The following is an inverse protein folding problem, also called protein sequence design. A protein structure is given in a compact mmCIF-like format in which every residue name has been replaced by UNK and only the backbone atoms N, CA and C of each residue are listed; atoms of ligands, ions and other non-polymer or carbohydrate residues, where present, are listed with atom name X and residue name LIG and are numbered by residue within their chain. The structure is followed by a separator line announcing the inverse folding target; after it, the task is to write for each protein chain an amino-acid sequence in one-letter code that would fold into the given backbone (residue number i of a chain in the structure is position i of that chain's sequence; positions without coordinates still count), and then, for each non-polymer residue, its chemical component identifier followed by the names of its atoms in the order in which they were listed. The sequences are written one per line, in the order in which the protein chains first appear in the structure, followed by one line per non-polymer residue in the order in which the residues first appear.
data_IF_295886731503
#
_entry.id   IF_295886731503
#
_cell.length_a   1.000
_cell.length_b   1.000
_cell.length_c   1.000
_cell.angle_alpha   90.00
_cell.angle_beta   90.00
_cell.angle_gamma   90.00
#
_symmetry.space_group_name_H-M   'P 1'
#
loop_
_entity.id
_entity.type
_entity.pdbx_description
1 polymer ?
#
# COMPACT_ATOMS: atom_id res chain seq x y z
N UNK A 1 -1.64 -11.10 -29.05
CA UNK A 1 -2.00 -12.67 -28.42
C UNK A 1 -0.68 -12.75 -27.39
N UNK A 2 -1.08 -12.27 -25.96
CA UNK A 2 0.41 -13.03 -24.85
C UNK A 2 -0.29 -12.42 -23.76
N UNK A 3 -0.78 -13.67 -22.81
CA UNK A 3 -1.81 -13.76 -21.80
C UNK A 3 -1.57 -13.16 -20.27
N UNK A 4 -1.23 -11.94 -20.03
CA UNK A 4 -1.17 -11.41 -18.90
C UNK A 4 -2.22 -10.19 -19.08
N UNK A 5 -3.20 -10.08 -19.11
CA UNK A 5 -4.16 -8.91 -18.91
C UNK A 5 -4.04 -8.24 -17.42
N UNK A 6 -2.97 -7.89 -16.77
CA UNK A 6 -3.14 -7.01 -15.64
C UNK A 6 -4.03 -5.30 -15.77
N UNK A 7 -4.70 -5.61 -15.48
CA UNK A 7 -6.32 -4.41 -15.49
C UNK A 7 -5.55 -3.16 -15.56
N UNK A 8 -5.42 -2.76 -16.64
CA UNK A 8 -5.30 -1.25 -16.87
C UNK A 8 -6.56 0.03 -16.12
N UNK A 9 -6.49 0.24 -14.82
CA UNK A 9 -7.41 0.76 -14.46
C UNK A 9 -6.86 2.76 -14.44
N UNK A 10 -7.34 3.06 -16.12
CA UNK A 10 -7.47 4.41 -16.24
C UNK A 10 -8.09 5.37 -15.27
N UNK A 11 -7.28 5.92 -14.40
CA UNK A 11 -8.07 6.93 -13.31
C UNK A 11 -7.89 8.19 -14.37
N UNK A 12 -8.95 8.51 -15.04
CA UNK A 12 -9.58 9.52 -15.60
C UNK A 12 -9.76 10.83 -15.31
N UNK A 13 -8.94 11.71 -15.37
CA UNK A 13 -9.82 13.26 -14.67
C UNK A 13 -10.77 13.38 -13.52
N UNK A 14 -10.24 13.61 -12.62
CA UNK A 14 -10.92 14.50 -11.44
C UNK A 14 -11.54 15.16 -11.53
N UNK A 15 -12.15 15.10 -12.50
CA UNK A 15 -13.38 16.38 -12.80
C UNK A 15 -14.61 15.63 -12.93
N UNK A 16 -15.82 16.70 -12.60
CA UNK A 16 -17.13 15.82 -12.42
C UNK A 16 -17.59 14.75 -13.61
N UNK A 17 -17.73 13.82 -13.06
CA UNK A 17 -17.81 12.76 -13.44
C UNK A 17 -19.32 12.81 -13.51
N UNK A 18 -20.09 12.17 -14.84
CA UNK A 18 -21.12 12.06 -15.92
C UNK A 18 -21.82 12.05 -14.15
N UNK A 19 -22.60 12.37 -13.82
CA UNK A 19 -23.37 11.93 -12.88
C UNK A 19 -23.61 12.76 -11.06
N UNK A 20 -22.36 12.45 -10.96
CA UNK A 20 -21.87 13.13 -9.55
C UNK A 20 -22.10 14.68 -9.39
N UNK A 21 -22.86 15.01 -8.41
CA UNK A 21 -22.96 16.44 -7.84
C UNK A 21 -21.30 17.17 -7.52
N UNK A 22 -21.47 18.37 -7.01
CA UNK A 22 -20.37 18.98 -6.47
C UNK A 22 -19.53 18.16 -5.22
N UNK A 23 -20.24 17.20 -4.76
CA UNK A 23 -19.80 16.34 -3.62
C UNK A 23 -18.71 15.09 -4.28
N UNK A 24 -19.40 14.72 -5.76
CA UNK A 24 -18.68 13.77 -5.96
C UNK A 24 -16.86 14.38 -7.05
N UNK A 25 -16.73 15.56 -6.55
CA UNK A 25 -15.39 15.78 -7.27
C UNK A 25 -13.92 16.24 -5.87
N UNK A 26 -13.14 15.42 -6.05
CA UNK A 26 -12.37 15.60 -5.29
C UNK A 26 -11.19 17.07 -5.60
N UNK A 27 -11.64 17.95 -6.52
CA UNK A 27 -11.14 19.61 -6.51
C UNK A 27 -11.92 20.54 -5.75
N UNK A 28 -10.98 21.53 -5.60
CA UNK A 28 -9.45 21.01 -5.34
C UNK A 28 -8.92 20.30 -4.29
N UNK A 29 -7.77 19.72 -5.73
CA UNK A 29 -7.01 18.81 -5.12
C UNK A 29 -6.25 19.30 -3.16
N UNK A 30 -5.62 20.31 -3.30
CA UNK A 30 -5.65 21.11 -2.17
C UNK A 30 -6.26 20.85 -0.69
N UNK A 31 -7.25 20.98 -0.93
CA UNK A 31 -9.06 20.48 0.29
C UNK A 31 -8.68 19.42 0.20
N UNK A 32 -8.38 18.40 -0.23
CA UNK A 32 -8.62 16.88 -0.19
C UNK A 32 -7.32 16.01 -0.60
N UNK A 33 -6.26 16.77 0.28
CA UNK A 33 -4.75 16.15 -0.11
C UNK A 33 -4.92 14.97 0.99
N UNK A 34 -5.13 14.58 1.56
CA UNK A 34 -5.42 13.13 2.26
C UNK A 34 -6.16 11.76 1.64
N UNK A 35 -7.43 12.40 1.18
CA UNK A 35 -7.76 11.16 0.31
C UNK A 35 -7.22 11.31 -1.21
N UNK A 36 -6.69 12.02 -1.78
CA UNK A 36 -5.74 12.24 -2.93
C UNK A 36 -4.22 11.25 -2.35
N UNK A 37 -3.95 11.38 -1.56
CA UNK A 37 -2.54 10.50 -0.77
C UNK A 37 -3.17 9.23 -0.98
N UNK A 38 -4.05 9.15 -0.06
CA UNK A 38 -4.72 7.69 0.62
C UNK A 38 -5.23 6.81 -0.96
N UNK A 39 -5.61 7.33 -1.44
CA UNK A 39 -5.94 6.69 -2.77
C UNK A 39 -4.55 6.77 -3.60
N UNK A 40 -3.64 6.98 -4.10
CA UNK A 40 -2.62 7.31 -4.90
C UNK A 40 -1.84 5.60 -4.03
N UNK A 41 -1.60 5.67 -2.59
CA UNK A 41 -0.80 4.78 -2.22
C UNK A 41 -1.54 3.51 -2.23
N UNK A 42 -3.02 3.44 -2.08
CA UNK A 42 -3.84 2.18 -2.07
C UNK A 42 -3.46 1.64 -3.47
N UNK A 43 -4.05 2.32 -4.36
CA UNK A 43 -3.86 1.58 -5.70
C UNK A 43 -1.71 1.30 -6.22
N UNK A 44 -0.62 1.70 -5.85
CA UNK A 44 0.42 1.21 -5.94
C UNK A 44 0.51 -0.06 -4.63
N UNK A 45 0.35 0.41 -3.77
CA UNK A 45 0.12 -0.64 -2.69
C UNK A 45 -0.64 -2.23 -2.46
N UNK A 46 -1.98 -1.95 -3.72
CA UNK A 46 -2.23 -3.12 -4.17
C UNK A 46 -1.52 -3.84 -5.55
N UNK A 47 -0.46 -3.19 -6.30
CA UNK A 47 -0.03 -3.47 -7.47
C UNK A 47 -0.93 -3.23 -8.17
N UNK A 48 -1.56 -2.06 -8.17
CA UNK A 48 -2.09 -1.16 -9.64
C UNK A 48 -1.32 -0.42 -9.86
N UNK A 49 -0.71 -0.13 -11.09
CA UNK A 49 0.32 0.48 -12.30
C UNK A 49 -0.29 1.60 -13.00
N UNK A 50 -1.25 2.21 -11.85
CA UNK A 50 -2.34 3.12 -12.04
C UNK A 50 -1.23 4.58 -13.27
N UNK A 51 -1.89 4.89 -13.92
CA UNK A 51 -1.67 5.96 -14.60
C UNK A 51 -2.72 6.91 -14.57
N UNK A 52 -1.61 8.03 -13.87
CA UNK A 52 -2.66 9.31 -13.66
C UNK A 52 -2.92 10.07 -14.96
N UNK A 53 -3.76 10.59 -15.41
CA UNK A 53 -4.04 11.97 -16.64
C UNK A 53 -5.16 12.65 -16.01
N UNK A 54 -4.50 14.07 -16.75
CA UNK A 54 -5.89 14.78 -16.25
C UNK A 54 -4.97 16.23 -17.14
N UNK A 55 -6.09 17.39 -16.83
CA UNK A 55 -5.04 18.79 -17.70
C UNK A 55 -4.31 19.20 -16.79
N UNK A 56 -4.22 18.50 -15.07
CA UNK A 56 -3.03 18.95 -14.34
C UNK A 56 -3.27 17.81 -13.28
N UNK A 57 -2.05 17.27 -12.62
CA UNK A 57 -1.95 16.44 -11.59
C UNK A 57 -1.74 17.04 -10.43
N UNK A 58 -1.37 18.26 -10.14
CA UNK A 58 -1.47 19.17 -9.04
C UNK A 58 -2.23 20.36 -8.96
N UNK A 59 -2.56 21.07 -8.55
CA UNK A 59 -3.41 22.23 -8.34
C UNK A 59 -2.25 23.46 -7.38
N UNK A 60 -1.91 22.67 -6.53
CA UNK A 60 -0.62 23.77 -5.61
C UNK A 60 0.70 23.22 -5.59
N UNK A 61 1.95 23.77 -5.14
CA UNK A 61 2.82 23.68 -5.07
C UNK A 61 2.93 22.24 -3.37
N UNK A 62 1.97 22.42 -2.51
CA UNK A 62 1.44 21.06 -1.63
C UNK A 62 1.55 19.95 -1.82
N UNK A 63 0.40 20.69 -3.28
CA UNK A 63 -0.06 18.61 -3.83
C UNK A 63 0.94 18.15 -4.94
N UNK A 64 2.03 19.16 -5.50
CA UNK A 64 2.94 18.55 -5.97
C UNK A 64 3.43 17.63 -5.39
N UNK A 65 3.93 17.86 -3.77
CA UNK A 65 4.93 17.81 -3.05
C UNK A 65 4.78 16.83 -2.41
N UNK A 66 2.70 16.30 -1.87
CA UNK A 66 2.60 15.52 -1.95
C UNK A 66 2.60 14.34 -2.98
N UNK A 67 2.30 14.61 -4.24
CA UNK A 67 2.44 13.71 -5.58
C UNK A 67 3.76 13.19 -5.57
N UNK A 68 5.21 13.85 -5.58
CA UNK A 68 6.41 13.63 -5.21
C UNK A 68 6.79 12.72 -4.58
N UNK A 69 6.44 12.75 -2.86
CA UNK A 69 6.63 12.16 -1.75
C UNK A 69 6.31 10.62 -2.47
N UNK A 70 4.92 10.02 -2.71
CA UNK A 70 4.27 9.11 -3.06
C UNK A 70 4.94 8.66 -4.45
N UNK A 71 4.83 9.34 -5.38
CA UNK A 71 6.14 8.71 -6.58
C UNK A 71 7.42 8.26 -6.36
N UNK A 72 7.91 8.64 -5.29
CA UNK A 72 9.66 8.58 -4.58
C UNK A 72 9.46 7.38 -3.73
N UNK A 73 8.13 6.98 -3.32
CA UNK A 73 8.03 6.05 -2.52
C UNK A 73 7.61 4.92 -3.11
N UNK A 74 6.72 5.07 -4.36
CA UNK A 74 6.38 4.12 -5.27
C UNK A 74 7.99 3.35 -5.98
N UNK A 75 8.65 4.36 -6.39
CA UNK A 75 10.00 3.92 -6.95
C UNK A 75 11.31 3.08 -6.24
N UNK A 76 10.92 3.93 -5.13
CA UNK A 76 11.66 2.73 -4.16
C UNK A 76 11.28 1.56 -3.75
N UNK A 77 10.24 1.22 -3.80
CA UNK A 77 9.27 0.02 -3.66
C UNK A 77 8.93 -0.74 -4.99
N UNK A 78 9.34 -0.33 -5.65
CA UNK A 78 8.52 -1.06 -7.17
C UNK A 78 8.77 -2.10 -7.76
N UNK A 79 10.05 -2.93 -7.13
CA UNK A 79 10.07 -4.00 -7.28
C UNK A 79 9.25 -5.06 -6.79
N UNK A 80 9.24 -4.70 -5.26
CA UNK A 80 8.48 -5.90 -4.97
C UNK A 80 7.26 -5.17 -4.54
N UNK A 81 6.72 -4.20 -4.69
CA UNK A 81 5.22 -4.14 -5.18
C UNK A 81 4.43 -4.29 -6.12
N UNK A 82 5.43 -4.89 -6.94
CA UNK A 82 4.83 -5.34 -8.58
C UNK A 82 5.17 -6.65 -8.44
N UNK A 83 5.26 -7.27 -7.28
CA UNK A 83 5.14 -9.37 -7.04
C UNK A 83 4.36 -9.44 -6.72
N UNK A 84 4.15 -10.78 -6.47
CA UNK A 84 3.09 -11.35 -6.13
C UNK A 84 1.89 -11.10 -5.08
N UNK A 85 0.98 -11.29 -4.43
CA UNK A 85 0.24 -10.44 -3.95
C UNK A 85 -0.36 -12.01 -2.89
N UNK A 86 -0.35 -11.62 -1.59
CA UNK A 86 -1.41 -12.14 -0.69
C UNK A 86 -2.02 -11.66 0.36
N UNK A 87 -3.38 -11.77 0.09
CA UNK A 87 -4.33 -11.39 0.79
C UNK A 87 -4.29 -11.63 2.08
N UNK A 88 -3.62 -10.51 3.17
CA UNK A 88 -4.08 -11.09 4.70
C UNK A 88 -5.11 -10.80 5.00
N UNK A 89 -6.13 -9.50 4.81
CA UNK A 89 -7.41 -9.65 5.22
C UNK A 89 -8.14 -8.70 4.31
N UNK A 90 -9.85 -9.69 4.00
CA UNK A 90 -10.67 -8.47 2.97
C UNK A 90 -10.94 -7.35 3.67
N UNK A 91 -10.74 -6.17 2.94
CA UNK A 91 -11.51 -4.82 3.29
C UNK A 91 -13.47 -5.37 3.78
N UNK A 92 -13.75 -5.25 4.83
CA UNK A 92 -15.23 -4.69 5.13
C UNK A 92 -15.58 -3.64 5.86
N UNK A 93 -14.46 -2.20 6.15
CA UNK A 93 -15.04 -1.22 6.07
C UNK A 93 -15.36 -0.82 7.84
N UNK A 94 -15.12 -2.12 8.66
CA UNK A 94 -14.92 -2.39 10.17
C UNK A 94 -13.72 -2.80 10.72
N UNK A 95 -12.96 -3.07 10.38
CA UNK A 95 -11.63 -3.44 10.67
C UNK A 95 -10.34 -3.38 9.71
N UNK A 96 -9.58 -3.64 10.21
CA UNK A 96 -7.89 -3.66 9.37
C UNK A 96 -8.11 -4.51 7.88
N UNK A 97 -7.69 -3.66 6.91
CA UNK A 97 -7.02 -4.96 6.05
C UNK A 97 -5.53 -4.49 5.84
N UNK A 98 -5.57 -5.70 4.98
CA UNK A 98 -4.14 -5.80 4.46
C UNK A 98 -3.49 -6.97 3.40
N UNK A 99 -2.20 -6.46 2.57
CA UNK A 99 -2.18 -7.27 1.55
C UNK A 99 -0.74 -7.35 1.43
N UNK A 100 -0.33 -8.44 1.38
CA UNK A 100 1.01 -8.41 1.02
C UNK A 100 1.70 -8.98 0.11
N UNK A 101 2.92 -8.22 -0.46
CA UNK A 101 3.66 -8.75 -1.62
C UNK A 101 5.11 -9.44 -1.10
N UNK A 102 5.12 -10.93 -2.01
CA UNK A 102 5.43 -11.28 -1.82
C UNK A 102 7.28 -12.03 -2.89
N UNK A 103 8.31 -11.74 -2.88
CA UNK A 103 9.34 -12.35 -3.86
C UNK A 103 10.78 -12.66 -3.20
N UNK A 104 10.88 -14.10 -3.32
CA UNK A 104 12.07 -14.57 -2.80
C UNK A 104 13.23 -13.90 -3.94
N UNK A 105 13.30 -13.67 -5.03
CA UNK A 105 14.27 -13.46 -5.89
C UNK A 105 14.65 -11.93 -5.75
N UNK A 106 14.12 -10.96 -4.72
CA UNK A 106 14.32 -9.84 -4.72
C UNK A 106 15.50 -9.35 -3.19
N UNK A 107 15.87 -7.91 -3.02
CA UNK A 107 16.47 -7.74 -1.91
C UNK A 107 15.31 -7.92 -0.50
N UNK A 108 14.47 -7.11 -0.74
CA UNK A 108 13.10 -6.63 0.18
C UNK A 108 12.29 -8.13 -0.39
N UNK A 109 12.01 -9.15 0.47
CA UNK A 109 11.26 -10.38 0.17
C UNK A 109 9.99 -10.23 0.72
N UNK A 110 9.99 -9.51 1.42
CA UNK A 110 8.02 -9.10 1.30
C UNK A 110 7.89 -7.54 1.46
N UNK A 111 6.49 -7.66 1.54
CA UNK A 111 6.08 -5.78 1.62
C UNK A 111 4.57 -6.35 2.41
N UNK A 112 4.01 -5.85 3.28
CA UNK A 112 3.06 -5.94 3.95
C UNK A 112 2.43 -4.71 4.28
N UNK A 113 1.26 -4.21 3.46
CA UNK A 113 0.79 -2.43 4.06
C UNK A 113 -0.59 -3.28 4.63
N UNK A 114 -1.18 -2.44 5.71
CA UNK A 114 -2.11 -2.65 6.71
C UNK A 114 -2.84 -1.19 6.53
N UNK A 115 -4.27 -1.13 6.82
CA UNK A 115 -5.26 -0.04 6.14
C UNK A 115 -5.88 -0.23 7.70
N UNK A 116 -6.50 0.99 7.83
CA UNK A 116 -7.21 1.00 9.11
C UNK A 116 -8.57 2.34 8.73
N UNK A 117 -9.65 1.79 8.14
CA UNK A 117 -11.18 2.64 7.79
C UNK A 117 -11.29 3.39 9.14
N UNK A 118 -11.37 3.36 10.20
CA UNK A 118 -11.83 3.80 11.94
C UNK A 118 -10.80 4.95 11.82
N UNK A 119 -11.76 5.69 12.69
CA UNK A 119 -11.59 6.95 13.55
C UNK A 119 -10.62 7.16 14.40
N UNK A 120 -10.52 6.19 15.04
CA UNK A 120 -9.54 5.42 16.08
C UNK A 120 -8.19 4.84 15.82
N UNK A 121 -7.24 4.56 16.46
CA UNK A 121 -5.88 4.03 16.24
C UNK A 121 -6.47 2.88 16.81
N UNK A 122 -5.55 1.65 16.26
CA UNK A 122 -5.39 0.46 16.16
C UNK A 122 -4.53 -0.60 16.67
N UNK A 123 -4.44 -1.25 16.86
CA UNK A 123 -3.73 -2.28 17.18
C UNK A 123 -4.02 -3.75 17.20
N UNK A 124 -3.00 -4.55 16.44
CA UNK A 124 -3.32 -5.58 16.26
C UNK A 124 -2.15 -6.48 16.38
N UNK A 125 -2.34 -7.53 16.97
CA UNK A 125 -1.46 -9.28 16.36
C UNK A 125 -1.82 -9.72 15.09
N UNK A 126 -0.73 -9.40 14.04
CA UNK A 126 -0.65 -10.24 13.02
C UNK A 126 -0.28 -11.27 12.54
N UNK A 127 -0.85 -12.80 12.17
CA UNK A 127 0.02 -13.53 11.90
C UNK A 127 0.68 -13.59 10.31
N UNK A 128 1.94 -13.34 9.85
CA UNK A 128 2.36 -12.86 8.66
C UNK A 128 2.67 -14.09 8.06
N UNK A 129 2.11 -14.86 6.65
CA UNK A 129 2.91 -15.75 6.57
C UNK A 129 3.76 -15.16 5.70
N UNK A 130 4.83 -15.88 5.60
CA UNK A 130 6.44 -15.80 5.13
C UNK A 130 7.02 -17.35 4.35
N UNK A 131 6.31 -18.09 4.23
CA UNK A 131 6.32 -19.05 3.24
C UNK A 131 6.99 -18.94 1.89
N UNK A 132 5.80 -18.18 1.10
CA UNK A 132 6.88 -18.00 -0.27
C UNK A 132 7.65 -16.61 -0.51
N UNK A 133 7.96 -16.11 0.65
CA UNK A 133 9.12 -15.02 0.92
C UNK A 133 10.56 -15.77 0.79
N UNK A 134 10.74 -17.10 0.77
CA UNK A 134 11.84 -17.32 0.76
C UNK A 134 12.81 -17.26 2.25
N UNK A 135 12.09 -16.82 2.86
CA UNK A 135 12.69 -16.64 4.15
C UNK A 135 12.55 -18.36 4.92
N UNK A 136 13.60 -18.89 5.73
CA UNK A 136 13.59 -20.13 6.25
C UNK A 136 13.39 -20.15 8.00
N UNK A 137 14.45 -19.76 8.35
CA UNK A 137 14.76 -19.40 9.70
C UNK A 137 14.53 -17.78 10.62
N UNK A 138 14.99 -16.98 10.08
CA UNK A 138 14.83 -16.20 10.24
C UNK A 138 13.96 -14.51 9.24
N UNK A 139 13.75 -13.60 9.67
CA UNK A 139 13.08 -12.66 9.24
C UNK A 139 13.82 -11.29 9.89
N UNK A 140 13.79 -10.04 9.09
CA UNK A 140 14.33 -8.85 9.54
C UNK A 140 13.43 -8.07 9.19
N UNK A 141 12.52 -7.89 9.90
CA UNK A 141 11.14 -6.76 9.73
C UNK A 141 11.20 -5.18 10.27
N UNK A 142 10.67 -4.19 9.35
CA UNK A 142 11.02 -2.84 9.71
C UNK A 142 9.98 -2.29 9.56
N UNK A 143 9.40 -1.63 10.33
CA UNK A 143 7.93 -0.68 9.93
C UNK A 143 8.74 0.71 8.96
N UNK A 144 7.84 0.88 7.92
CA UNK A 144 8.50 1.51 7.07
C UNK A 144 9.99 1.39 7.06
N UNK A 145 10.44 2.67 7.27
CA UNK A 145 11.86 3.44 6.91
C UNK A 145 12.66 3.49 8.41
N UNK A 146 12.09 2.45 9.64
CA UNK A 146 12.18 2.22 10.92
C UNK A 146 13.75 1.77 11.00
N UNK A 147 13.73 0.71 12.45
CA UNK A 147 15.02 0.16 12.56
C UNK A 147 14.66 -1.52 12.25
N UNK A 148 15.04 -2.00 11.38
CA UNK A 148 14.57 -3.90 11.67
C UNK A 148 14.42 -4.04 12.79
N UNK A 149 13.87 -5.26 12.82
CA UNK A 149 13.52 -5.99 14.31
C UNK A 149 13.67 -7.69 13.83
N UNK A 150 14.64 -8.45 14.11
CA UNK A 150 14.81 -9.73 13.83
C UNK A 150 13.56 -10.68 14.73
N UNK A 151 12.45 -11.81 13.69
CA UNK A 151 11.70 -12.67 14.00
C UNK A 151 12.55 -13.71 13.90
N UNK A 152 12.19 -14.87 14.81
CA UNK A 152 12.17 -16.76 14.24
C UNK A 152 11.00 -16.61 13.57
N UNK A 153 10.91 -17.11 12.74
CA UNK A 153 9.91 -18.11 11.86
C UNK A 153 9.88 -19.45 12.72
N UNK A 154 8.41 -19.41 12.89
CA UNK A 154 7.72 -20.91 13.48
C UNK A 154 7.90 -21.90 12.24
N UNK A 155 7.46 -22.90 12.29
CA UNK A 155 7.58 -24.21 11.43
C UNK A 155 6.81 -23.97 10.39
N UNK A 156 5.68 -23.04 10.55
CA UNK A 156 4.64 -23.03 9.29
C UNK A 156 5.49 -21.62 8.54
N UNK A 157 6.29 -21.11 9.03
CA UNK A 157 6.77 -19.76 8.31
C UNK A 157 5.73 -18.72 8.29
N UNK A 158 5.44 -18.42 9.58
CA UNK A 158 4.69 -17.45 10.25
C UNK A 158 5.84 -16.95 11.06
N UNK A 159 5.26 -15.67 11.09
CA UNK A 159 5.81 -14.61 12.69
C UNK A 159 4.46 -14.26 12.88
N UNK A 160 4.73 -13.56 14.40
CA UNK A 160 3.60 -12.75 14.62
C UNK A 160 3.97 -11.11 14.98
N UNK A 161 3.86 -10.47 14.09
CA UNK A 161 3.80 -8.68 14.01
C UNK A 161 2.67 -8.40 14.55
N UNK A 162 3.06 -7.64 15.61
CA UNK A 162 2.28 -6.36 16.33
C UNK A 162 2.29 -5.38 15.29
N UNK A 163 0.85 -4.97 15.02
CA UNK A 163 1.26 -3.83 13.76
C UNK A 163 0.61 -2.58 14.69
N UNK A 164 0.98 -1.78 14.65
CA UNK A 164 -0.08 -0.15 15.54
C UNK A 164 -0.39 0.91 14.11
N UNK A 165 -1.47 0.77 13.47
CA UNK A 165 -2.38 1.80 12.24
C UNK A 165 -3.02 2.85 12.96
N UNK A 166 -2.81 4.16 12.55
CA UNK A 166 -3.26 5.16 12.60
C UNK A 166 -4.90 5.05 12.06
N UNK A 167 -5.18 6.21 12.89
CA UNK A 167 -6.85 6.52 12.58
C UNK A 167 -7.10 6.67 10.95
N UNK A 168 -7.72 6.14 10.33
CA UNK A 168 -7.92 6.85 9.16
C UNK A 168 -6.56 7.05 8.28
N UNK A 169 -6.04 5.70 7.97
CA UNK A 169 -4.30 5.41 7.87
C UNK A 169 -3.84 4.22 7.54
N UNK A 170 -2.78 4.56 7.18
CA UNK A 170 -2.08 2.97 6.28
C UNK A 170 -0.28 3.18 7.34
N UNK A 171 0.12 1.78 7.67
CA UNK A 171 1.10 1.75 8.00
C UNK A 171 1.66 0.33 6.99
N UNK A 172 3.19 0.57 6.67
CA UNK A 172 3.97 -0.81 5.80
C UNK A 172 5.02 -1.24 6.91
N UNK A 173 4.86 -2.75 6.35
CA UNK A 173 6.42 -3.52 6.97
C UNK A 173 6.71 -3.92 5.83
N UNK A 174 8.48 -3.52 6.04
CA UNK A 174 9.91 -4.38 4.84
C UNK A 174 10.26 -5.26 5.11
N UNK A 175 9.61 -6.64 4.91
CA UNK A 175 10.89 -7.50 5.57
C UNK A 175 11.57 -8.13 4.55
N UNK A 176 12.77 -8.24 5.12
CA UNK A 176 14.13 -8.91 4.79
C UNK A 176 14.58 -9.95 5.30
N UNK A 177 15.69 -10.43 4.30
CA UNK A 177 16.42 -11.67 5.38
C UNK A 177 17.39 -10.94 6.75
#
# INVERSE_FOLDING_TARGET
MGPYGIGMLELCSFGRIQGGGAEATLEPLSEHLYEYKTHMIQNYGAGVQACYRGPRLYDTPQTKEMVTEVIQWYKKYRNILNSDIIHLRRPDARDWDGLMHVNPNLKEKGFAMFYNPTDTVMVRTIQLPLYYSGLTQTARVREQEGKPVTYRLDRNYTIELKVTIPANGYTWYVIEQ
#
